data_IF_352959547682
#
_entry.id   IF_352959547682
#
_cell.length_a   1.000
_cell.length_b   1.000
_cell.length_c   1.000
_cell.angle_alpha   90.00
_cell.angle_beta   90.00
_cell.angle_gamma   90.00
#
_symmetry.space_group_name_H-M   'P 1'
#
loop_
_entity.id
_entity.type
_entity.pdbx_description
1 polymer ?
#
# COMPACT_ATOMS: atom_id res chain seq x y z
N UNK A 1 -5.96 3.68 10.21
CA UNK A 1 -7.07 3.49 9.18
C UNK A 1 -8.42 4.09 9.77
N UNK A 2 -9.43 4.82 8.75
CA UNK A 2 -11.36 4.37 9.07
C UNK A 2 -11.38 3.13 9.92
N UNK A 3 -12.41 3.24 10.92
CA UNK A 3 -13.21 1.98 10.62
C UNK A 3 -14.16 1.77 9.57
N UNK A 4 -13.60 0.79 9.42
CA UNK A 4 -14.99 -0.46 8.55
C UNK A 4 -13.62 -0.71 7.05
N UNK A 5 -12.34 -0.57 6.99
CA UNK A 5 -11.22 -0.63 5.80
C UNK A 5 -11.13 -2.19 6.31
N UNK A 6 -11.75 -3.26 5.55
CA UNK A 6 -11.30 -4.77 5.02
C UNK A 6 -10.09 -5.27 4.82
N UNK A 7 -9.48 -6.19 4.63
CA UNK A 7 -7.63 -6.34 4.36
C UNK A 7 -8.38 -6.03 2.70
N UNK A 8 -9.55 -6.49 2.05
CA UNK A 8 -9.53 -6.04 0.41
C UNK A 8 -9.44 -4.41 0.35
N UNK A 9 -9.34 -3.33 1.23
CA UNK A 9 -9.63 -2.21 0.97
C UNK A 9 -7.85 -1.81 1.36
N UNK A 10 -7.13 -2.17 1.83
CA UNK A 10 -5.93 -1.90 2.13
C UNK A 10 -5.30 -1.41 0.78
N UNK A 11 -4.79 0.14 1.16
CA UNK A 11 -3.89 0.42 -0.14
C UNK A 11 -2.90 -0.18 -0.25
N UNK A 12 -2.42 -0.25 -2.07
CA UNK A 12 -1.32 -0.96 -2.23
C UNK A 12 0.25 0.09 -1.95
N UNK A 13 1.10 -0.29 -1.69
CA UNK A 13 2.64 0.39 -1.60
C UNK A 13 3.07 0.30 -2.69
N UNK A 14 4.01 1.78 -3.40
CA UNK A 14 5.05 1.44 -4.17
C UNK A 14 5.79 2.40 -4.14
N UNK A 15 7.25 1.87 -4.80
CA UNK A 15 8.50 2.65 -4.53
C UNK A 15 8.46 3.49 -5.69
N UNK A 16 8.92 4.48 -5.76
CA UNK A 16 9.50 5.87 -6.73
C UNK A 16 10.53 5.73 -6.75
N UNK A 17 11.55 5.44 -7.83
CA UNK A 17 12.77 5.64 -8.11
C UNK A 17 12.99 5.42 -9.68
N UNK A 18 13.22 6.69 -9.96
CA UNK A 18 12.68 6.96 -11.55
C UNK A 18 11.77 6.15 -12.22
N UNK A 19 11.19 5.31 -12.18
CA UNK A 19 9.71 4.42 -12.47
C UNK A 19 8.92 4.20 -10.62
N UNK A 20 7.92 4.22 -10.65
CA UNK A 20 7.20 3.87 -9.81
C UNK A 20 6.64 1.72 -9.88
N UNK A 21 6.90 1.29 -8.84
CA UNK A 21 7.04 -0.44 -8.89
C UNK A 21 6.17 -0.86 -7.74
N UNK A 22 5.53 -2.03 -8.11
CA UNK A 22 4.91 -2.42 -6.47
C UNK A 22 5.88 -3.10 -5.80
N UNK A 23 5.58 -2.90 -4.50
CA UNK A 23 6.48 -3.26 -3.45
C UNK A 23 5.47 -4.24 -2.60
N UNK A 24 6.46 -5.55 -2.68
CA UNK A 24 5.66 -6.35 -1.67
C UNK A 24 5.72 -5.73 -0.35
N UNK A 25 4.54 -6.30 0.60
CA UNK A 25 4.46 -5.50 1.85
C UNK A 25 3.06 -6.47 2.51
N UNK A 26 3.52 -6.70 3.71
CA UNK A 26 2.19 -6.76 4.12
C UNK A 26 1.70 -5.88 5.28
N UNK A 27 0.61 -6.67 5.72
CA UNK A 27 -0.57 -5.30 6.98
C UNK A 27 -0.26 -6.24 7.97
N UNK A 28 0.12 -5.56 9.11
CA UNK A 28 -0.01 -6.38 10.69
C UNK A 28 0.46 -5.20 11.49
N UNK A 29 -0.67 -5.82 12.53
CA UNK A 29 -1.18 -4.78 14.03
C UNK A 29 -1.19 -3.22 13.46
N UNK A 30 -1.52 -3.20 12.58
CA UNK A 30 -1.83 -1.22 12.14
C UNK A 30 -0.75 -0.85 11.62
N UNK A 31 0.70 -1.83 10.92
CA UNK A 31 1.06 -1.41 10.41
C UNK A 31 1.86 -1.95 8.99
N UNK A 32 2.08 -1.51 7.88
CA UNK A 32 2.64 -1.90 6.88
C UNK A 32 3.89 -2.02 6.85
N UNK A 33 4.89 -3.48 6.98
CA UNK A 33 5.62 -4.29 6.58
C UNK A 33 6.27 -4.12 5.40
N UNK A 34 7.22 -3.36 4.83
CA UNK A 34 7.83 -3.44 3.69
C UNK A 34 8.95 -4.29 3.61
N UNK A 35 9.16 -4.79 3.14
CA UNK A 35 10.66 -5.75 2.76
C UNK A 35 11.62 -5.33 1.97
N UNK A 36 11.40 -4.08 1.68
CA UNK A 36 12.71 -2.65 1.09
C UNK A 36 12.81 -1.59 1.52
N UNK A 37 13.72 -1.38 1.34
CA UNK A 37 13.88 0.53 1.43
C UNK A 37 14.07 1.54 0.77
N UNK A 38 13.15 1.49 -0.42
CA UNK A 38 12.96 2.63 -1.42
C UNK A 38 13.33 4.20 -0.41
N UNK A 39 13.65 4.78 -1.43
CA UNK A 39 14.07 6.43 -1.13
C UNK A 39 12.54 7.10 -1.36
N UNK A 40 11.60 6.80 -1.83
CA UNK A 40 10.40 7.19 -1.60
C UNK A 40 8.99 6.59 -1.97
N UNK A 41 8.03 6.52 -0.83
CA UNK A 41 6.96 5.92 -0.48
C UNK A 41 5.73 5.90 -1.37
N UNK A 42 4.87 5.90 -1.94
CA UNK A 42 3.60 6.23 -2.47
C UNK A 42 2.69 4.91 -1.83
N UNK A 43 1.45 5.37 -1.34
CA UNK A 43 0.46 4.78 -0.91
C UNK A 43 -1.00 5.02 -1.79
N UNK A 44 -1.62 4.49 -2.64
CA UNK A 44 -2.63 4.15 -3.57
C UNK A 44 -3.54 3.25 -2.67
N UNK A 45 -4.57 4.13 -2.21
CA UNK A 45 -5.82 3.49 -1.60
C UNK A 45 -6.54 2.67 -3.66
N UNK A 46 -7.04 1.82 -3.30
CA UNK A 46 -7.61 1.10 -4.56
C UNK A 46 -8.98 1.67 -4.66
N UNK A 47 -9.42 2.22 -5.24
CA UNK A 47 -10.91 2.62 -5.70
C UNK A 47 -11.52 1.55 -6.54
N UNK A 48 -11.29 0.37 -5.62
CA UNK A 48 -12.59 -0.64 -6.56
C UNK A 48 -13.41 0.28 -7.60
N UNK A 49 -13.64 -0.06 -8.84
CA UNK A 49 -14.58 0.40 -9.57
C UNK A 49 -16.32 -0.31 -8.83
N UNK A 50 -16.72 1.07 -8.09
CA UNK A 50 -18.18 0.78 -7.49
C UNK A 50 -18.82 0.15 -8.98
N UNK A 51 -19.05 -1.00 -9.34
CA UNK A 51 -20.44 -1.21 -10.43
C UNK A 51 -21.55 -1.64 -9.88
#
# INVERSE_FOLDING_TARGET
MPPGIGYHDLPAIFGLEGKTYLLNSRFKNGYYIVDSLPAQLRLIDGVGSDS
#
